data_IF_953468466298
#
_entry.id   IF_953468466298
#
_cell.length_a   1.000
_cell.length_b   1.000
_cell.length_c   1.000
_cell.angle_alpha   90.00
_cell.angle_beta   90.00
_cell.angle_gamma   90.00
#
_symmetry.space_group_name_H-M   'P 1'
#
loop_
_entity.id
_entity.type
_entity.pdbx_description
1 polymer ?
#
# COMPACT_ATOMS: atom_id res chain seq x y z
N UNK A 1 -32.75 3.81 -10.48
CA UNK A 1 -32.23 3.40 -9.21
C UNK A 1 -33.52 2.74 -8.83
N UNK A 2 -33.26 0.89 -8.72
CA UNK A 2 -34.49 0.32 -8.59
C UNK A 2 -34.43 0.84 -7.19
N UNK A 3 -35.94 1.02 -6.15
CA UNK A 3 -35.95 1.22 -4.81
C UNK A 3 -36.54 -0.33 -4.77
N UNK A 4 -36.58 -0.71 -3.51
CA UNK A 4 -36.86 -1.56 -2.61
C UNK A 4 -38.10 -0.97 -2.13
N UNK A 5 -39.30 -2.12 -1.72
CA UNK A 5 -40.71 -1.52 -1.03
C UNK A 5 -40.50 -0.77 -0.04
N UNK A 6 -39.41 -0.41 0.86
CA UNK A 6 -39.10 -0.24 2.04
C UNK A 6 -38.43 0.94 2.02
N UNK A 7 -38.48 1.98 0.95
CA UNK A 7 -38.13 3.20 0.11
C UNK A 7 -36.64 3.31 0.08
N UNK A 8 -35.46 2.07 0.86
CA UNK A 8 -34.13 1.97 0.87
C UNK A 8 -33.37 1.71 -0.46
N UNK A 9 -32.28 2.50 -0.69
CA UNK A 9 -31.96 2.33 -2.02
C UNK A 9 -30.93 1.43 -2.17
N UNK A 10 -31.19 0.12 -2.61
CA UNK A 10 -30.21 -0.98 -2.66
C UNK A 10 -29.32 -0.29 -3.35
N UNK A 11 -27.56 0.52 -2.33
CA UNK A 11 -26.42 0.49 -2.71
C UNK A 11 -25.80 -0.97 -2.69
N UNK A 12 -24.86 -1.31 -3.75
CA UNK A 12 -24.31 -2.75 -3.96
C UNK A 12 -23.05 -2.87 -3.19
N UNK A 13 -22.90 -3.35 -2.69
CA UNK A 13 -21.77 -3.85 -1.84
C UNK A 13 -20.28 -3.85 -2.27
N UNK A 14 -20.51 -4.22 -3.87
CA UNK A 14 -19.23 -3.84 -4.54
C UNK A 14 -18.98 -2.16 -5.25
N UNK A 15 -19.54 -1.57 -4.65
CA UNK A 15 -19.34 0.49 -5.38
C UNK A 15 -18.40 0.76 -4.50
N UNK A 16 -18.06 0.34 -2.93
CA UNK A 16 -16.46 0.83 -3.31
C UNK A 16 -15.89 -0.24 -2.78
N UNK A 17 -15.67 -1.50 -3.07
CA UNK A 17 -14.37 -2.13 -3.59
C UNK A 17 -13.03 -1.29 -4.63
N UNK A 18 -12.22 -1.26 -3.96
CA UNK A 18 -11.01 -0.79 -5.07
C UNK A 18 -11.27 -1.93 -5.84
N UNK A 19 -10.67 -2.15 -7.25
CA UNK A 19 -9.99 -3.20 -8.22
C UNK A 19 -9.29 -4.11 -7.82
N UNK A 20 -9.83 -5.45 -7.20
CA UNK A 20 -8.59 -6.48 -7.44
C UNK A 20 -8.44 -7.23 -8.51
N UNK A 21 -7.45 -7.82 -8.51
CA UNK A 21 -7.02 -8.84 -9.10
C UNK A 21 -6.67 -10.39 -7.80
N UNK A 22 -7.47 -11.23 -8.04
CA UNK A 22 -7.85 -11.89 -7.02
C UNK A 22 -7.45 -11.60 -5.78
N UNK A 23 -6.66 -11.72 -4.99
CA UNK A 23 -6.90 -11.15 -3.50
C UNK A 23 -5.73 -9.60 -3.28
N UNK A 24 -5.07 -9.37 -4.51
CA UNK A 24 -4.33 -8.33 -4.49
C UNK A 24 -4.91 -6.86 -5.17
N UNK A 25 -4.93 -5.72 -4.47
CA UNK A 25 -5.00 -4.84 -5.37
C UNK A 25 -4.54 -4.34 -6.82
N UNK A 26 -5.14 -3.90 -7.79
CA UNK A 26 -4.62 -3.53 -8.86
C UNK A 26 -2.91 -3.00 -8.67
N UNK A 27 -3.37 -1.76 -7.59
CA UNK A 27 -1.51 -1.10 -7.90
C UNK A 27 -0.75 -1.84 -7.11
N UNK A 28 -0.89 -2.95 -6.72
CA UNK A 28 0.10 -3.89 -5.66
C UNK A 28 0.44 -4.83 -6.97
N UNK A 29 -0.88 -5.13 -7.64
CA UNK A 29 -0.12 -5.92 -8.56
C UNK A 29 0.59 -5.17 -9.57
N UNK A 30 0.56 -4.16 -9.82
CA UNK A 30 1.61 -2.83 -11.03
C UNK A 30 3.14 -2.95 -10.41
N UNK A 31 3.01 -3.01 -8.91
CA UNK A 31 4.39 -3.27 -8.69
C UNK A 31 5.41 -4.61 -8.98
N UNK A 32 4.73 -5.76 -8.75
CA UNK A 32 4.89 -7.16 -9.15
C UNK A 32 5.08 -6.93 -10.56
N UNK A 33 4.33 -6.40 -11.18
CA UNK A 33 4.73 -6.18 -12.95
C UNK A 33 6.34 -5.75 -13.29
N UNK A 34 6.24 -4.50 -12.69
CA UNK A 34 7.52 -3.90 -13.12
C UNK A 34 8.71 -4.84 -12.81
N UNK A 35 8.72 -5.71 -11.65
CA UNK A 35 9.95 -6.35 -11.26
C UNK A 35 9.76 -7.70 -12.32
N UNK A 36 8.62 -8.11 -13.03
CA UNK A 36 8.56 -9.07 -14.27
C UNK A 36 9.26 -8.29 -15.27
N UNK A 37 9.17 -7.15 -15.61
CA UNK A 37 9.54 -6.31 -16.91
C UNK A 37 10.92 -6.38 -16.80
N UNK A 38 11.63 -5.96 -15.03
CA UNK A 38 13.15 -5.70 -15.09
C UNK A 38 13.71 -7.10 -15.35
N UNK A 39 12.88 -8.13 -14.55
CA UNK A 39 13.63 -9.59 -14.88
C UNK A 39 13.69 -10.47 -16.35
N UNK A 40 12.87 -9.81 -17.23
CA UNK A 40 12.72 -10.34 -18.90
C UNK A 40 13.81 -9.45 -19.12
N UNK A 41 14.16 -8.21 -18.67
CA UNK A 41 14.86 -7.03 -19.63
C UNK A 41 16.22 -7.77 -19.36
N UNK A 42 16.53 -7.62 -17.98
CA UNK A 42 18.40 -7.98 -17.03
C UNK A 42 18.61 -8.76 -16.74
N UNK A 43 17.33 -10.11 -16.37
CA UNK A 43 17.87 -11.23 -15.96
C UNK A 43 18.74 -12.33 -17.12
N UNK A 44 19.54 -12.76 -16.90
CA UNK A 44 20.27 -13.74 -17.77
C UNK A 44 20.36 -15.38 -17.12
N UNK A 45 19.52 -15.90 -17.14
CA UNK A 45 19.17 -16.99 -16.51
C UNK A 45 18.60 -17.59 -15.36
N UNK A 46 17.70 -18.99 -15.35
CA UNK A 46 16.43 -19.04 -14.34
C UNK A 46 17.14 -18.53 -12.98
N UNK A 47 18.07 -18.70 -12.54
CA UNK A 47 18.14 -18.26 -11.03
C UNK A 47 17.84 -16.81 -11.23
N UNK A 48 18.97 -16.00 -11.74
CA UNK A 48 18.66 -14.62 -11.80
C UNK A 48 17.10 -14.39 -11.86
N UNK A 49 16.57 -14.59 -12.62
CA UNK A 49 15.21 -14.43 -12.70
C UNK A 49 13.93 -14.66 -11.67
N UNK A 50 14.61 -16.14 -10.98
CA UNK A 50 13.39 -16.26 -9.77
C UNK A 50 13.94 -15.49 -8.26
N UNK A 51 15.27 -14.84 -8.55
CA UNK A 51 15.66 -13.78 -7.86
C UNK A 51 14.87 -12.23 -7.56
N UNK A 52 15.07 -12.29 -8.92
CA UNK A 52 14.26 -10.78 -9.12
C UNK A 52 12.35 -10.58 -8.92
N UNK A 53 12.32 -12.10 -9.15
CA UNK A 53 10.90 -12.35 -9.30
C UNK A 53 10.32 -12.34 -7.57
N UNK A 54 11.42 -13.04 -6.67
CA UNK A 54 10.99 -13.30 -5.57
C UNK A 54 10.96 -11.87 -4.71
N UNK A 55 12.09 -11.00 -5.10
CA UNK A 55 11.84 -9.93 -4.42
C UNK A 55 11.26 -8.83 -4.89
N UNK A 56 10.27 -9.04 -5.64
CA UNK A 56 8.92 -8.50 -6.58
C UNK A 56 7.96 -8.85 -5.36
N UNK A 57 7.58 -9.80 -5.66
CA UNK A 57 7.01 -10.57 -4.60
C UNK A 57 7.09 -10.27 -2.67
N UNK A 58 8.09 -9.99 -2.71
CA UNK A 58 8.43 -9.61 -1.15
C UNK A 58 7.73 -7.80 -0.99
N UNK A 59 8.37 -7.22 -2.00
CA UNK A 59 7.91 -5.43 -2.71
C UNK A 59 6.64 -5.26 -2.55
N UNK A 60 6.11 -6.16 -3.25
CA UNK A 60 4.53 -6.43 -3.20
C UNK A 60 3.91 -6.11 -2.09
N UNK A 61 4.31 -7.53 -1.08
CA UNK A 61 4.07 -7.64 0.38
C UNK A 61 3.76 -6.67 1.17
N UNK A 62 5.13 -6.07 0.93
CA UNK A 62 5.91 -4.68 2.30
C UNK A 62 4.89 -3.18 1.74
N UNK A 63 4.58 -3.31 0.26
CA UNK A 63 4.20 -1.84 -0.29
C UNK A 63 2.49 -2.06 0.77
N UNK A 64 1.51 -3.11 0.02
CA UNK A 64 0.38 -3.80 0.54
C UNK A 64 0.33 -3.27 2.09
N UNK A 65 1.52 -3.77 2.91
CA UNK A 65 1.77 -3.45 4.56
C UNK A 65 1.48 -2.08 4.62
N UNK A 66 2.73 -1.70 3.74
CA UNK A 66 2.71 -0.09 4.08
C UNK A 66 1.21 0.59 3.88
N UNK A 67 0.63 0.18 2.60
CA UNK A 67 -0.22 1.08 2.84
C UNK A 67 -1.59 0.89 3.47
N UNK A 68 -1.75 -0.70 4.26
CA UNK A 68 -2.22 -0.81 4.98
C UNK A 68 -2.72 -0.06 6.36
N UNK A 69 -1.09 0.05 6.44
CA UNK A 69 -0.96 0.73 7.71
C UNK A 69 -1.40 1.99 8.30
N UNK A 70 -2.77 1.51 9.12
CA UNK A 70 -3.78 2.66 9.64
C UNK A 70 -3.13 3.54 10.35
N UNK A 71 -2.38 4.07 10.04
CA UNK A 71 -1.96 5.06 11.14
C UNK A 71 -1.27 5.96 10.17
N UNK A 72 -2.41 7.08 9.99
CA UNK A 72 -1.35 8.31 9.05
C UNK A 72 -0.56 9.35 9.70
N UNK A 73 1.02 9.57 8.75
CA UNK A 73 2.32 10.05 9.39
C UNK A 73 2.82 9.06 9.97
N UNK A 74 2.62 7.50 10.08
CA UNK A 74 3.51 6.74 11.08
C UNK A 74 5.12 6.71 10.27
N UNK A 75 4.96 6.76 8.83
CA UNK A 75 6.17 7.15 7.97
C UNK A 75 6.93 8.36 8.04
N UNK A 76 6.02 9.32 8.41
CA UNK A 76 6.78 10.60 8.92
C UNK A 76 7.60 10.64 10.41
N UNK A 77 6.88 9.96 10.87
CA UNK A 77 7.33 9.21 12.35
C UNK A 77 8.73 8.38 12.41
N UNK A 78 8.71 7.65 11.01
CA UNK A 78 9.86 6.69 11.49
C UNK A 78 10.94 7.42 10.90
N UNK A 79 10.78 8.35 9.65
CA UNK A 79 11.68 9.31 8.99
C UNK A 79 12.32 10.58 10.54
N UNK A 80 11.25 10.89 10.70
CA UNK A 80 11.80 11.33 11.95
C UNK A 80 12.54 10.99 12.98
N UNK A 81 12.25 9.45 13.88
CA UNK A 81 13.11 8.84 14.47
C UNK A 81 14.47 8.59 13.50
N UNK A 82 14.50 8.57 12.23
CA UNK A 82 15.79 8.43 11.97
C UNK A 82 16.59 9.76 11.65
N UNK A 83 16.22 10.84 11.76
CA UNK A 83 16.57 12.12 12.02
C UNK A 83 16.80 12.65 10.76
N UNK A 84 16.68 11.86 9.04
CA UNK A 84 16.05 12.18 8.12
C UNK A 84 15.67 13.43 7.47
N UNK A 85 14.53 13.91 8.40
CA UNK A 85 13.53 15.12 8.07
C UNK A 85 14.12 15.85 10.22
N UNK A 86 13.82 17.17 10.29
CA UNK A 86 13.81 18.22 10.66
C UNK A 86 12.41 18.44 11.16
N UNK A 87 11.63 18.32 11.80
CA UNK A 87 10.19 18.68 12.33
C UNK A 87 10.81 20.14 12.17
N UNK A 88 9.37 21.29 11.46
CA UNK A 88 9.52 22.62 11.26
C UNK A 88 8.57 23.37 12.12
N UNK A 89 7.94 22.32 13.20
CA UNK A 89 6.95 22.64 14.56
C UNK A 89 7.69 21.71 15.09
N UNK A 90 7.81 21.85 16.43
CA UNK A 90 7.40 20.45 17.23
C UNK A 90 6.21 20.15 17.64
N UNK A 91 5.66 18.97 18.39
CA UNK A 91 4.25 18.81 18.82
C UNK A 91 4.16 19.37 20.07
N UNK A 92 3.01 20.17 20.34
CA UNK A 92 3.11 20.95 22.24
C UNK A 92 3.56 19.51 22.92
N UNK A 93 3.50 20.41 24.25
CA UNK A 93 4.25 19.05 25.23
C UNK A 93 3.32 18.69 25.91
N UNK A 94 2.14 18.78 25.76
CA UNK A 94 0.86 17.68 26.30
C UNK A 94 0.27 16.76 25.37
N UNK A 95 0.76 16.41 24.17
CA UNK A 95 0.71 15.45 23.05
C UNK A 95 1.69 14.65 23.61
N UNK A 96 0.54 13.55 24.50
CA UNK A 96 1.43 11.85 24.57
C UNK A 96 1.24 10.93 23.36
N UNK A 97 0.56 11.04 22.87
CA UNK A 97 0.47 10.20 21.98
C UNK A 97 0.24 10.96 20.47
N UNK A 98 0.76 10.01 19.50
CA UNK A 98 0.71 10.48 18.22
C UNK A 98 -0.88 9.95 17.25
N UNK A 99 -1.66 11.05 17.74
CA UNK A 99 -2.43 10.90 16.88
C UNK A 99 -2.54 11.66 14.87
N UNK A 100 -2.45 10.34 14.31
CA UNK A 100 -1.94 10.25 13.12
C UNK A 100 -3.19 10.93 12.50
N UNK A 101 -2.78 12.03 12.05
CA UNK A 101 -3.79 12.67 10.75
C UNK A 101 -4.03 12.68 9.73
#
# INVERSE_FOLDING_TARGET
MAKTENGYVEINKFIDTKPMFGNWEVDTLAIFCIFIAIALMFAKGIVAYGIIITFGVVAAKYYEKLKKSRVKGFFFHIIYMLGLRQPKTLPPSYMRYFLGA
#
